data_IF_505948201825
#
_entry.id   IF_505948201825
#
_cell.length_a   1.000
_cell.length_b   1.000
_cell.length_c   1.000
_cell.angle_alpha   90.00
_cell.angle_beta   90.00
_cell.angle_gamma   90.00
#
_symmetry.space_group_name_H-M   'P 1'
#
loop_
_entity.id
_entity.type
_entity.pdbx_description
1 polymer ?
#
# COMPACT_ATOMS: atom_id res chain seq x y z
N UNK A 1 -10.48 2.31 20.19
CA UNK A 1 -9.71 3.37 19.65
C UNK A 1 -8.09 2.64 19.24
N UNK A 2 -7.52 3.38 18.33
CA UNK A 2 -6.17 3.07 17.79
C UNK A 2 -5.38 3.91 18.02
N UNK A 3 -4.02 3.49 17.76
CA UNK A 3 -2.82 4.20 17.83
C UNK A 3 -2.01 3.90 16.57
N UNK A 4 -1.61 4.87 15.45
CA UNK A 4 -0.55 4.19 14.29
C UNK A 4 0.68 4.60 14.80
N UNK A 5 1.46 3.58 14.29
CA UNK A 5 3.08 3.82 14.23
C UNK A 5 3.79 4.09 13.16
N UNK A 6 5.04 4.99 13.11
CA UNK A 6 6.19 4.06 11.84
C UNK A 6 6.51 2.86 12.83
N UNK A 7 8.08 2.67 12.16
CA UNK A 7 9.12 1.28 12.64
C UNK A 7 9.66 2.46 13.95
N UNK A 8 10.27 3.80 13.08
CA UNK A 8 11.09 4.72 13.57
C UNK A 8 10.60 5.19 15.63
N UNK A 9 9.64 5.62 15.88
CA UNK A 9 8.44 5.76 17.15
C UNK A 9 7.98 4.71 18.01
N UNK A 10 7.43 3.58 17.10
CA UNK A 10 6.79 2.54 17.68
C UNK A 10 6.87 2.09 19.11
N UNK A 11 8.43 1.61 19.73
CA UNK A 11 8.57 2.15 20.84
C UNK A 11 8.58 2.70 21.76
N UNK A 12 8.43 4.25 21.59
CA UNK A 12 8.03 5.54 21.94
C UNK A 12 6.80 5.62 22.50
N UNK A 13 6.09 4.99 21.45
CA UNK A 13 4.44 4.88 21.51
C UNK A 13 3.40 4.30 22.29
N UNK A 14 4.80 2.83 22.86
CA UNK A 14 4.07 1.57 23.08
C UNK A 14 4.14 2.30 24.57
N UNK A 15 5.87 2.97 24.83
CA UNK A 15 5.88 3.24 26.21
C UNK A 15 5.33 4.42 26.85
N UNK A 16 4.87 4.99 26.04
CA UNK A 16 3.66 6.29 26.79
C UNK A 16 1.96 5.57 26.81
N UNK A 17 2.50 4.54 25.89
CA UNK A 17 0.63 3.64 25.88
C UNK A 17 0.62 3.25 27.29
N UNK A 18 1.71 2.10 27.43
CA UNK A 18 1.94 1.07 28.75
C UNK A 18 1.21 2.63 29.93
N UNK A 19 2.30 3.31 29.97
CA UNK A 19 2.59 4.15 31.16
C UNK A 19 1.45 4.81 31.57
N UNK A 20 1.11 5.07 30.47
CA UNK A 20 -0.86 5.36 30.43
C UNK A 20 -1.68 4.91 30.79
N UNK A 21 -1.98 3.50 30.47
CA UNK A 21 -2.83 2.55 30.53
C UNK A 21 -2.92 1.76 31.36
N UNK A 22 -1.89 1.01 32.10
CA UNK A 22 -1.26 0.23 32.88
C UNK A 22 -2.05 0.90 34.38
N UNK A 23 -1.41 1.92 34.56
CA UNK A 23 -1.86 2.82 36.01
C UNK A 23 -3.36 2.77 36.05
N UNK A 24 -4.07 3.42 35.01
CA UNK A 24 -5.32 3.36 34.58
C UNK A 24 -6.54 2.46 34.46
N UNK A 25 -5.58 0.81 34.72
CA UNK A 25 -6.50 -0.26 34.31
C UNK A 25 -7.05 -0.15 32.67
N UNK A 26 -7.12 0.49 32.06
CA UNK A 26 -7.57 0.28 30.65
C UNK A 26 -6.90 -0.70 29.87
N UNK A 27 -7.66 -1.86 29.18
CA UNK A 27 -7.04 -2.86 28.62
C UNK A 27 -6.75 -2.13 27.02
N UNK A 28 -5.51 -2.76 26.98
CA UNK A 28 -4.64 -2.47 25.47
C UNK A 28 -4.18 -3.40 24.54
N UNK A 29 -3.78 -3.41 23.81
CA UNK A 29 -2.84 -4.36 22.79
C UNK A 29 -1.90 -4.04 21.87
N UNK A 30 -0.67 -3.94 21.53
CA UNK A 30 0.15 -3.44 20.55
C UNK A 30 0.15 -4.80 19.58
N UNK A 31 0.81 -4.74 18.31
CA UNK A 31 1.74 -5.34 17.27
C UNK A 31 2.94 -6.19 18.20
N UNK A 32 2.87 -7.28 18.30
CA UNK A 32 4.23 -7.76 19.26
C UNK A 32 5.65 -7.66 18.44
N UNK A 33 5.91 -6.75 17.89
CA UNK A 33 7.01 -6.45 17.43
C UNK A 33 7.66 -5.59 16.19
N UNK A 34 8.23 -5.61 15.65
CA UNK A 34 8.93 -4.68 14.38
C UNK A 34 8.44 -5.36 13.51
N UNK A 35 9.04 -6.45 12.67
CA UNK A 35 8.34 -7.27 11.68
C UNK A 35 6.91 -7.28 11.10
N UNK A 36 6.06 -7.15 12.72
CA UNK A 36 5.02 -7.61 11.98
C UNK A 36 4.14 -6.37 12.04
N UNK A 37 4.84 -5.32 12.52
CA UNK A 37 3.97 -3.85 11.92
C UNK A 37 4.58 -3.21 11.04
N UNK A 38 5.69 -3.88 10.41
CA UNK A 38 6.21 -3.77 9.09
C UNK A 38 5.39 -4.80 7.86
N UNK A 39 4.90 -6.07 7.69
CA UNK A 39 4.00 -6.40 7.45
C UNK A 39 2.49 -5.81 7.57
N UNK A 40 2.29 -5.57 8.41
CA UNK A 40 0.91 -4.58 8.57
C UNK A 40 1.25 -3.69 7.65
N UNK A 41 1.80 -2.93 7.48
CA UNK A 41 1.97 -1.57 6.75
C UNK A 41 2.68 -1.74 5.48
N UNK A 42 2.77 -2.90 4.82
CA UNK A 42 3.44 -3.56 3.40
C UNK A 42 2.65 -2.88 2.45
N UNK A 43 2.93 -2.68 1.10
CA UNK A 43 2.45 -2.21 0.34
C UNK A 43 1.09 -3.11 -0.31
N UNK A 44 1.07 -4.43 -0.08
CA UNK A 44 -0.41 -5.43 -0.05
C UNK A 44 -0.61 -5.51 1.28
N UNK A 45 -0.42 -5.21 1.87
CA UNK A 45 -0.94 -5.09 2.96
C UNK A 45 -2.54 -4.83 3.09
N UNK A 46 -3.33 -5.50 4.07
CA UNK A 46 -5.16 -5.09 4.06
C UNK A 46 -5.19 -3.74 4.30
N UNK A 47 -5.71 -3.10 4.01
CA UNK A 47 -6.16 -1.76 4.17
C UNK A 47 -7.35 -1.51 5.53
N UNK A 48 -7.75 -2.39 5.69
CA UNK A 48 -8.93 -2.45 6.88
C UNK A 48 -7.87 -2.71 8.41
N UNK A 49 -6.96 -3.26 8.43
CA UNK A 49 -5.89 -3.44 9.47
C UNK A 49 -4.50 -2.43 9.37
N UNK A 50 -4.62 -1.87 7.90
CA UNK A 50 -3.30 -0.53 8.17
C UNK A 50 -3.01 -0.02 8.86
N UNK A 51 -1.70 0.20 9.95
CA UNK A 51 -1.53 1.32 10.41
C UNK A 51 -1.74 1.17 11.96
N UNK A 52 -2.95 0.46 12.00
CA UNK A 52 -3.13 -0.32 13.60
C UNK A 52 -2.07 -0.63 14.53
N UNK A 53 -1.12 0.05 15.28
CA UNK A 53 -0.17 -0.21 15.60
C UNK A 53 -0.75 -0.67 17.29
N UNK A 54 -1.49 0.35 17.89
CA UNK A 54 -2.18 0.06 19.44
C UNK A 54 -3.37 -0.08 19.31
N UNK A 55 -4.25 -0.88 19.86
CA UNK A 55 -5.76 -0.82 19.93
C UNK A 55 -5.71 -0.65 21.55
N UNK A 56 -6.43 0.52 22.02
CA UNK A 56 -6.95 0.65 23.94
C UNK A 56 -8.13 0.82 23.61
N UNK A 57 -8.60 0.01 25.07
CA UNK A 57 -10.29 -0.46 25.09
C UNK A 57 -11.08 0.49 25.80
N UNK A 58 -11.49 2.40 25.97
CA UNK A 58 -12.04 2.34 26.69
C UNK A 58 -13.48 1.84 27.01
N UNK A 59 -13.48 2.20 28.89
CA UNK A 59 -15.32 1.50 29.42
C UNK A 59 -16.22 1.95 28.64
N UNK A 60 -16.13 3.31 28.58
CA UNK A 60 -17.17 3.91 27.66
C UNK A 60 -16.79 5.23 26.88
N UNK A 61 -17.80 5.91 26.51
CA UNK A 61 -17.61 7.24 25.74
C UNK A 61 -17.22 8.68 26.17
N UNK A 62 -17.24 8.53 28.05
CA UNK A 62 -16.56 9.46 28.85
C UNK A 62 -15.02 9.17 29.13
N UNK A 63 -14.70 7.59 29.26
CA UNK A 63 -13.62 7.25 29.05
C UNK A 63 -12.39 7.68 27.90
N UNK A 64 -13.95 7.10 26.60
CA UNK A 64 -12.69 6.87 25.24
C UNK A 64 -12.44 9.21 25.16
N UNK A 65 -13.32 10.09 25.67
CA UNK A 65 -12.78 11.37 25.26
C UNK A 65 -11.89 11.55 26.15
N UNK A 66 -11.82 11.33 27.58
CA UNK A 66 -10.91 11.23 28.71
C UNK A 66 -9.42 11.00 27.87
N UNK A 67 -9.15 9.53 27.35
CA UNK A 67 -8.17 9.06 27.05
C UNK A 67 -7.69 9.81 25.58
N UNK A 68 -8.43 10.19 24.75
CA UNK A 68 -8.34 11.35 23.88
C UNK A 68 -7.38 12.20 23.60
N UNK A 69 -8.21 13.16 24.56
CA UNK A 69 -7.43 14.55 25.40
C UNK A 69 -6.15 14.11 26.09
N UNK A 70 -6.15 13.23 27.23
CA UNK A 70 -4.82 12.77 27.96
C UNK A 70 -3.74 12.10 26.53
N UNK A 71 -3.92 11.17 26.84
CA UNK A 71 -2.95 10.25 25.94
C UNK A 71 -3.05 10.71 24.73
N UNK A 72 -3.55 11.85 23.88
CA UNK A 72 -3.35 12.34 22.83
C UNK A 72 -2.30 13.61 22.82
N UNK A 73 -2.27 14.52 23.86
CA UNK A 73 -1.04 15.51 24.19
C UNK A 73 -0.29 14.98 24.57
N UNK A 74 0.05 13.67 24.99
CA UNK A 74 1.44 12.65 25.47
C UNK A 74 1.83 12.45 23.72
N UNK A 75 1.03 11.82 23.16
CA UNK A 75 1.40 11.78 22.11
C UNK A 75 1.63 12.45 20.28
N UNK A 76 1.30 13.79 20.80
CA UNK A 76 1.80 14.91 20.26
C UNK A 76 2.78 15.11 19.39
N UNK A 77 2.41 15.36 18.09
CA UNK A 77 3.93 15.52 17.38
C UNK A 77 4.56 14.17 16.82
N UNK A 78 3.75 13.09 16.97
CA UNK A 78 4.26 11.61 16.48
C UNK A 78 3.43 10.96 15.47
N UNK A 79 3.97 11.31 14.49
CA UNK A 79 3.91 10.84 13.07
C UNK A 79 3.19 9.07 13.27
N UNK A 80 2.66 8.58 12.38
CA UNK A 80 2.12 7.53 12.07
C UNK A 80 1.40 7.46 10.41
N UNK A 81 0.98 6.63 9.31
CA UNK A 81 -0.09 6.28 8.63
C UNK A 81 -1.01 6.42 9.27
N UNK A 82 -1.84 7.45 8.28
CA UNK A 82 -3.32 7.50 8.66
C UNK A 82 -3.99 6.16 8.83
N UNK A 83 -4.82 5.73 9.36
CA UNK A 83 -5.66 4.54 9.42
C UNK A 83 -6.76 4.55 8.31
N UNK A 84 -7.52 4.37 7.35
CA UNK A 84 -8.05 4.72 6.23
C UNK A 84 -9.63 4.28 6.96
N UNK A 85 -9.82 3.63 7.87
CA UNK A 85 -11.39 2.92 8.28
C UNK A 85 -11.71 3.45 9.80
N UNK A 86 -11.00 4.54 10.30
CA UNK A 86 -10.89 5.33 11.52
C UNK A 86 -10.98 6.42 11.53
N UNK A 87 -11.26 7.44 11.87
CA UNK A 87 -11.69 9.04 12.33
C UNK A 87 -10.24 9.14 13.12
N UNK A 88 -9.53 10.35 12.38
CA UNK A 88 -8.82 10.98 13.41
C UNK A 88 -8.87 11.85 13.97
N UNK A 89 -7.99 12.04 15.55
CA UNK A 89 -8.23 12.72 16.54
C UNK A 89 -6.85 13.60 16.16
N UNK A 90 -7.60 14.99 16.14
CA UNK A 90 -6.82 16.25 15.72
C UNK A 90 -5.45 16.00 14.58
N UNK A 91 -4.00 16.19 14.80
CA UNK A 91 -2.86 15.75 14.58
C UNK A 91 -2.12 14.73 14.94
N UNK A 92 -2.99 14.10 16.29
CA UNK A 92 -1.62 12.67 16.81
C UNK A 92 -2.20 11.91 15.76
N UNK A 93 -1.73 10.31 16.33
CA UNK A 93 -1.88 9.04 16.03
C UNK A 93 -2.96 8.75 16.27
N UNK A 94 -3.95 8.98 17.07
CA UNK A 94 -4.72 8.39 17.69
C UNK A 94 -6.00 8.36 16.46
N UNK A 95 -7.14 7.79 16.95
CA UNK A 95 -7.74 7.28 15.84
C UNK A 95 -9.25 6.34 15.97
N UNK A 96 -10.51 6.68 16.19
CA UNK A 96 -11.64 6.39 16.71
C UNK A 96 -12.30 5.43 15.31
N UNK A 97 -12.64 4.23 15.78
CA UNK A 97 -13.81 3.42 14.95
C UNK A 97 -14.76 2.45 15.59
N UNK A 98 -16.05 2.59 14.93
CA UNK A 98 -16.99 1.85 15.43
C UNK A 98 -16.67 0.87 14.84
N UNK A 99 -16.87 -0.70 15.95
CA UNK A 99 -16.59 -2.22 15.02
C UNK A 99 -16.62 -2.91 16.15
N UNK A 100 -16.82 -4.00 15.66
CA UNK A 100 -16.11 -5.57 16.78
C UNK A 100 -15.03 -5.61 17.01
N UNK A 101 -15.07 -5.32 18.68
CA UNK A 101 -14.12 -5.42 19.50
C UNK A 101 -14.03 -6.90 20.46
N UNK A 102 -15.19 -7.40 21.07
CA UNK A 102 -15.33 -8.75 21.53
C UNK A 102 -15.31 -9.88 20.06
N UNK A 103 -15.14 -10.69 20.28
CA UNK A 103 -15.33 -11.97 19.72
C UNK A 103 -16.70 -12.26 19.31
N UNK A 104 -17.36 -11.68 18.24
CA UNK A 104 -18.57 -12.07 18.17
C UNK A 104 -18.78 -12.32 16.01
N UNK A 105 -19.42 -13.40 15.96
CA UNK A 105 -19.69 -13.21 14.41
C UNK A 105 -20.68 -13.48 13.94
N UNK A 106 -21.26 -13.31 13.22
CA UNK A 106 -22.01 -13.88 11.96
C UNK A 106 -21.64 -14.51 10.68
N UNK A 107 -22.18 -15.19 9.92
CA UNK A 107 -22.27 -15.51 8.42
C UNK A 107 -22.89 -14.79 7.47
N UNK A 108 -22.41 -13.92 6.99
CA UNK A 108 -22.51 -12.96 6.08
C UNK A 108 -23.27 -13.52 5.01
N UNK A 109 -23.88 -12.66 3.88
CA UNK A 109 -24.60 -13.21 2.29
C UNK A 109 -24.38 -14.20 1.67
N UNK A 110 -22.55 -14.08 1.53
CA UNK A 110 -21.85 -15.07 0.93
C UNK A 110 -21.32 -16.20 1.58
N UNK A 111 -21.96 -16.49 2.75
CA UNK A 111 -21.98 -17.91 3.84
C UNK A 111 -20.38 -17.64 4.47
N UNK A 112 -19.64 -16.31 4.69
CA UNK A 112 -18.52 -16.48 4.67
C UNK A 112 -18.41 -15.98 6.64
N UNK A 113 -18.10 -16.35 7.49
CA UNK A 113 -17.67 -16.30 8.80
C UNK A 113 -17.44 -14.64 9.15
N UNK A 114 -17.35 -13.78 8.95
CA UNK A 114 -16.99 -12.42 9.31
C UNK A 114 -17.48 -12.12 10.99
N UNK A 115 -16.66 -10.93 11.61
CA UNK A 115 -16.57 -10.22 13.25
C UNK A 115 -18.20 -9.37 12.68
N UNK A 116 -19.25 -9.40 13.93
CA UNK A 116 -20.22 -8.67 14.17
C UNK A 116 -19.96 -7.78 15.73
N UNK A 117 -20.78 -6.36 15.13
CA UNK A 117 -21.36 -5.80 15.51
C UNK A 117 -23.00 -5.85 15.77
N UNK A 118 -22.97 -5.29 17.36
CA UNK A 118 -24.50 -5.22 17.47
C UNK A 118 -25.45 -3.65 16.65
N UNK A 119 -26.38 -4.01 16.22
CA UNK A 119 -27.27 -3.03 16.08
C UNK A 119 -28.11 -2.32 17.24
N UNK A 120 -28.83 -1.78 16.93
CA UNK A 120 -29.89 -0.53 17.75
C UNK A 120 -30.67 -1.74 18.38
N UNK A 121 -31.33 -2.57 18.25
CA UNK A 121 -31.87 -3.83 18.62
C UNK A 121 -31.34 -4.83 19.52
N UNK A 122 -29.80 -4.99 19.33
CA UNK A 122 -29.29 -5.48 19.44
C UNK A 122 -28.70 -6.79 19.34
N UNK A 123 -29.05 -6.80 17.74
CA UNK A 123 -29.46 -7.91 16.54
C UNK A 123 -27.76 -7.84 16.23
N UNK A 124 -27.08 -9.28 16.41
CA UNK A 124 -25.66 -9.02 15.32
C UNK A 124 -25.91 -9.15 14.04
N UNK A 125 -25.13 -7.97 13.38
CA UNK A 125 -24.91 -7.47 11.92
C UNK A 125 -23.20 -7.90 11.89
N UNK A 126 -23.10 -7.75 10.51
CA UNK A 126 -21.81 -7.35 10.10
C UNK A 126 -20.94 -6.38 10.35
N UNK A 127 -19.62 -6.09 10.81
CA UNK A 127 -18.61 -5.50 10.82
C UNK A 127 -18.40 -5.14 9.69
N UNK A 128 -18.47 -4.06 9.44
CA UNK A 128 -18.15 -3.17 8.12
C UNK A 128 -17.23 -2.85 7.73
N UNK A 129 -16.08 -3.21 7.31
CA UNK A 129 -14.35 -2.75 7.17
C UNK A 129 -13.93 -2.77 5.91
N UNK A 130 -15.04 -1.43 5.15
CA UNK A 130 -14.43 -0.43 4.08
C UNK A 130 -13.47 0.40 4.26
N UNK A 131 -12.79 0.64 3.63
CA UNK A 131 -11.45 1.81 3.88
C UNK A 131 -11.61 2.89 3.84
N UNK A 132 -12.88 3.15 4.34
CA UNK A 132 -13.69 4.58 4.83
C UNK A 132 -13.77 4.71 6.50
N UNK A 133 -13.95 5.39 7.38
CA UNK A 133 -14.68 6.00 7.91
C UNK A 133 -16.28 6.11 7.98
N UNK A 134 -16.91 5.15 8.59
CA UNK A 134 -18.41 4.69 8.77
C UNK A 134 -18.91 4.87 10.17
N UNK A 135 -19.84 5.65 10.41
CA UNK A 135 -20.56 5.47 11.78
C UNK A 135 -21.92 4.83 11.06
N UNK A 136 -22.60 3.36 11.97
CA UNK A 136 -23.56 2.89 11.96
C UNK A 136 -24.94 3.75 12.00
N UNK A 137 -25.87 3.47 11.60
CA UNK A 137 -26.93 4.51 11.25
C UNK A 137 -27.55 4.41 12.54
N UNK A 138 -27.52 3.65 13.75
CA UNK A 138 -27.99 3.30 14.98
C UNK A 138 -27.28 3.97 15.71
N UNK A 139 -26.19 4.30 15.63
CA UNK A 139 -24.69 5.07 16.69
C UNK A 139 -25.01 6.69 16.39
N UNK A 140 -25.55 7.43 17.25
CA UNK A 140 -25.34 8.80 17.05
C UNK A 140 -23.58 9.23 17.64
N UNK A 141 -22.49 9.97 16.64
CA UNK A 141 -21.98 10.67 16.54
C UNK A 141 -21.26 11.12 17.90
N UNK A 142 -20.59 10.74 19.00
CA UNK A 142 -20.64 11.85 20.13
C UNK A 142 -19.73 13.10 19.43
N UNK A 143 -20.24 14.06 20.34
CA UNK A 143 -20.54 15.35 20.21
C UNK A 143 -18.79 15.74 19.52
N UNK A 144 -18.00 15.39 20.71
CA UNK A 144 -16.55 15.80 20.72
C UNK A 144 -15.92 15.23 19.50
N UNK A 145 -16.84 14.10 18.60
CA UNK A 145 -15.89 13.80 17.10
C UNK A 145 -16.55 14.60 16.15
N UNK A 146 -17.36 15.48 16.24
CA UNK A 146 -17.89 16.20 15.13
C UNK A 146 -16.68 17.46 14.58
N UNK A 147 -16.29 17.59 15.00
CA UNK A 147 -14.99 18.63 14.77
C UNK A 147 -13.95 17.98 13.89
N UNK A 148 -13.55 16.62 14.00
CA UNK A 148 -13.03 16.17 13.80
C UNK A 148 -13.66 15.15 12.61
N UNK A 149 -14.78 15.07 12.58
CA UNK A 149 -15.72 14.74 10.96
C UNK A 149 -15.56 15.20 9.95
N UNK A 150 -15.76 16.58 9.97
CA UNK A 150 -15.94 18.44 9.41
C UNK A 150 -14.65 18.26 9.19
N UNK A 151 -13.87 18.18 9.74
CA UNK A 151 -12.07 18.07 9.24
C UNK A 151 -12.55 17.39 8.18
N UNK A 152 -12.32 15.93 8.49
CA UNK A 152 -11.91 15.63 7.50
C UNK A 152 -12.89 15.52 6.00
N UNK A 153 -13.77 16.12 6.28
CA UNK A 153 -15.05 16.28 4.82
C UNK A 153 -14.45 17.48 4.47
N UNK A 154 -13.88 18.67 5.05
CA UNK A 154 -13.34 19.78 3.75
C UNK A 154 -12.14 19.46 3.32
N UNK A 155 -11.78 18.25 2.81
CA UNK A 155 -10.46 17.45 1.59
C UNK A 155 -11.45 16.85 0.95
N UNK A 156 -11.70 18.16 -0.22
CA UNK A 156 -12.46 17.69 -1.66
C UNK A 156 -11.40 17.67 -2.39
N UNK A 157 -11.81 16.80 -3.29
CA UNK A 157 -10.81 16.82 -5.00
C UNK A 157 -11.70 17.12 -5.72
N UNK A 158 -12.72 18.38 -5.53
CA UNK A 158 -13.50 19.28 -6.27
C UNK A 158 -12.86 20.20 -6.87
N UNK A 159 -11.50 20.47 -6.43
CA UNK A 159 -11.04 22.05 -6.82
C UNK A 159 -9.93 21.78 -7.28
N UNK A 160 -9.72 20.27 -7.87
CA UNK A 160 -9.13 19.74 -8.56
C UNK A 160 -9.15 19.81 -10.03
N UNK A 161 -8.40 20.28 -11.32
CA UNK A 161 -8.33 20.06 -12.84
C UNK A 161 -7.94 18.74 -12.83
N UNK A 162 -8.90 17.52 -12.37
CA UNK A 162 -8.80 16.31 -12.89
C UNK A 162 -10.18 15.99 -12.74
N UNK A 163 -10.40 15.41 -12.97
CA UNK A 163 -12.05 14.36 -13.51
C UNK A 163 -11.34 13.24 -13.10
N UNK A 164 -11.78 12.28 -12.69
CA UNK A 164 -11.81 10.58 -11.95
C UNK A 164 -12.52 9.77 -12.90
N UNK A 165 -11.87 9.17 -13.70
CA UNK A 165 -12.87 8.26 -14.32
C UNK A 165 -13.08 6.51 -13.65
N UNK A 166 -11.63 6.41 -13.53
CA UNK A 166 -11.24 4.61 -12.77
C UNK A 166 -10.26 4.96 -12.14
N UNK A 167 -10.38 3.94 -11.33
CA UNK A 167 -9.81 3.80 -10.23
C UNK A 167 -8.98 1.83 -10.48
N UNK A 168 -7.86 1.46 -11.26
CA UNK A 168 -7.69 0.54 -11.43
C UNK A 168 -6.99 -0.57 -10.49
N UNK A 169 -6.61 0.42 -9.76
CA UNK A 169 -5.76 -0.45 -8.80
C UNK A 169 -5.91 0.34 -7.52
N UNK A 170 -5.88 -0.69 -5.99
CA UNK A 170 -5.58 -0.16 -5.18
C UNK A 170 -4.80 -0.55 -4.12
N UNK A 171 -3.50 -0.40 -3.52
CA UNK A 171 -2.59 -0.64 -2.54
C UNK A 171 -2.69 -0.24 -1.35
N UNK A 172 -2.18 -0.46 -0.45
CA UNK A 172 -2.00 0.00 1.06
C UNK A 172 -1.01 1.30 0.65
N UNK A 173 -0.06 1.39 -0.08
CA UNK A 173 0.70 2.30 -0.24
C UNK A 173 -0.47 3.15 -1.03
N UNK A 174 -1.37 3.35 -1.55
CA UNK A 174 -2.41 4.56 -2.35
C UNK A 174 -3.18 3.90 -3.84
N UNK A 175 -3.93 4.50 -4.36
CA UNK A 175 -4.41 3.87 -5.46
C UNK A 175 -3.71 4.72 -6.70
N UNK A 176 -4.15 4.19 -7.83
CA UNK A 176 -3.61 4.41 -9.24
C UNK A 176 -4.88 4.94 -9.74
N UNK A 177 -5.09 6.04 -10.36
CA UNK A 177 -6.50 6.65 -11.38
C UNK A 177 -6.59 6.74 -12.29
N UNK A 178 -7.47 6.67 -13.42
CA UNK A 178 -7.21 7.71 -15.06
C UNK A 178 -8.47 8.11 -14.67
N UNK A 179 -8.06 9.42 -15.43
CA UNK A 179 -8.97 10.33 -15.26
C UNK A 179 -8.65 11.49 -16.89
N UNK A 180 -9.23 12.46 -16.31
CA UNK A 180 -8.77 13.68 -17.95
C UNK A 180 -8.60 15.30 -16.47
N UNK A 181 -7.40 15.87 -17.24
CA UNK A 181 -7.17 17.30 -16.97
C UNK A 181 -8.41 17.89 -17.67
N UNK A 182 -8.55 18.51 -16.68
CA UNK A 182 -10.22 19.44 -17.56
C UNK A 182 -9.24 20.76 -17.62
N UNK A 183 -8.14 20.78 -17.49
CA UNK A 183 -7.58 22.26 -17.99
C UNK A 183 -7.76 22.16 -19.82
N UNK A 184 -7.44 21.17 -20.32
CA UNK A 184 -6.96 20.87 -21.62
C UNK A 184 -7.29 19.75 -22.04
N UNK A 185 -8.33 18.80 -21.41
CA UNK A 185 -8.80 17.87 -21.87
C UNK A 185 -8.18 16.66 -22.42
N UNK A 186 -6.47 16.52 -21.68
CA UNK A 186 -5.63 15.08 -21.83
C UNK A 186 -6.10 14.19 -20.90
N UNK A 187 -5.95 12.97 -21.56
CA UNK A 187 -5.62 11.90 -20.64
C UNK A 187 -5.01 11.64 -19.52
N UNK A 188 -5.24 11.15 -18.17
CA UNK A 188 -3.91 11.11 -17.09
C UNK A 188 -3.74 9.84 -16.29
N UNK A 189 -2.73 9.37 -15.68
CA UNK A 189 -2.74 8.72 -15.00
C UNK A 189 -2.50 9.66 -13.70
N UNK A 190 -2.81 9.46 -12.40
CA UNK A 190 -2.60 9.67 -10.97
C UNK A 190 -2.62 9.09 -10.06
N UNK A 191 -1.17 8.59 -9.80
CA UNK A 191 -0.73 7.90 -8.51
C UNK A 191 -0.73 8.55 -7.51
N UNK A 192 -1.04 7.93 -6.46
CA UNK A 192 -1.14 8.24 -5.02
C UNK A 192 -0.43 7.49 -4.13
N UNK A 193 0.88 8.27 -3.48
CA UNK A 193 1.29 7.77 -2.25
C UNK A 193 0.88 8.49 -0.52
N UNK A 194 0.45 7.36 0.10
CA UNK A 194 0.15 7.83 1.37
C UNK A 194 1.26 7.97 2.58
N UNK A 195 1.61 9.10 3.40
CA UNK A 195 2.46 8.76 4.05
C UNK A 195 2.70 7.92 5.08
N UNK A 196 3.93 7.17 5.35
CA UNK A 196 4.40 6.23 6.27
C UNK A 196 3.50 4.64 5.79
N UNK A 197 2.74 4.56 5.03
CA UNK A 197 2.17 3.45 4.46
C UNK A 197 2.61 2.87 3.12
N UNK A 198 2.05 1.73 2.95
CA UNK A 198 2.71 0.71 1.73
C UNK A 198 4.36 0.42 1.70
N UNK A 199 4.93 0.20 2.85
CA UNK A 199 6.21 -0.18 3.31
C UNK A 199 6.59 -1.09 1.88
N UNK A 200 8.12 -0.66 1.41
CA UNK A 200 8.65 -1.34 0.36
C UNK A 200 9.35 -2.73 1.10
N UNK A 201 10.54 -3.26 0.66
CA UNK A 201 11.15 -4.17 1.57
C UNK A 201 12.46 -3.54 2.26
N UNK A 202 12.74 -2.25 1.53
CA UNK A 202 13.94 -1.37 1.91
C UNK A 202 13.50 -0.44 2.67
N UNK A 203 12.00 -0.23 3.18
CA UNK A 203 11.90 0.41 4.08
C UNK A 203 11.15 1.47 4.00
N UNK A 204 10.89 1.90 2.51
CA UNK A 204 10.40 2.91 1.87
C UNK A 204 8.95 3.00 2.11
N UNK A 205 8.41 4.22 2.27
CA UNK A 205 7.10 4.27 2.22
C UNK A 205 6.59 4.90 0.86
N UNK A 206 5.42 4.80 0.82
CA UNK A 206 4.66 5.16 -0.66
C UNK A 206 5.17 6.41 -1.05
N UNK A 207 5.21 7.36 -0.18
CA UNK A 207 5.57 8.84 -0.83
C UNK A 207 7.02 9.45 -1.34
N UNK A 208 8.05 8.17 -0.34
CA UNK A 208 9.29 8.22 -0.94
C UNK A 208 10.12 7.21 -2.58
N UNK A 209 8.65 6.41 -2.60
CA UNK A 209 8.51 5.51 -3.60
C UNK A 209 8.23 6.51 -4.88
N UNK A 210 6.83 7.50 -4.72
CA UNK A 210 7.02 8.27 -5.50
C UNK A 210 7.36 9.27 -5.77
N UNK A 211 8.30 10.12 -4.88
CA UNK A 211 9.38 10.49 -5.14
C UNK A 211 10.46 10.24 -6.35
N UNK A 212 11.15 9.08 -5.79
CA UNK A 212 11.35 8.41 -6.40
C UNK A 212 11.29 8.04 -7.90
N UNK A 213 10.30 7.97 -7.94
CA UNK A 213 9.44 7.44 -9.51
C UNK A 213 9.60 8.68 -10.09
N UNK A 214 8.89 9.77 -9.94
CA UNK A 214 8.76 11.27 -10.62
C UNK A 214 10.22 11.64 -10.57
N UNK A 215 11.55 12.19 -9.90
CA UNK A 215 12.23 11.70 -10.39
C UNK A 215 13.41 11.17 -11.24
N UNK A 216 12.86 9.80 -11.19
CA UNK A 216 13.35 9.21 -12.45
C UNK A 216 12.49 9.43 -14.11
N UNK A 217 11.40 9.81 -13.85
CA UNK A 217 10.75 10.12 -14.87
C UNK A 217 10.89 11.28 -15.59
N UNK A 218 11.27 12.75 -15.00
CA UNK A 218 11.96 13.86 -15.27
C UNK A 218 13.59 13.45 -15.36
N UNK A 219 14.63 12.71 -15.38
CA UNK A 219 15.22 12.72 -15.79
C UNK A 219 15.53 11.75 -17.51
N UNK A 220 14.55 10.91 -17.70
CA UNK A 220 14.20 9.95 -18.42
C UNK A 220 13.25 10.78 -19.24
N UNK A 221 12.90 12.06 -18.98
CA UNK A 221 11.73 13.02 -20.21
C UNK A 221 12.49 13.18 -21.52
N UNK A 222 11.50 13.01 -22.67
CA UNK A 222 11.81 13.40 -24.21
C UNK A 222 12.79 12.29 -24.93
N UNK A 223 13.04 11.39 -24.22
CA UNK A 223 13.22 9.98 -24.88
C UNK A 223 12.05 9.52 -25.39
N UNK A 224 10.80 9.46 -24.97
CA UNK A 224 10.21 8.48 -25.82
C UNK A 224 9.57 7.15 -25.30
N UNK A 225 10.59 7.19 -23.97
CA UNK A 225 10.64 5.16 -23.43
C UNK A 225 9.54 5.62 -22.28
N UNK A 226 9.29 6.80 -21.69
CA UNK A 226 8.54 6.78 -20.71
C UNK A 226 7.83 7.67 -20.52
N UNK A 227 6.02 7.57 -20.23
CA UNK A 227 5.72 8.71 -19.91
C UNK A 227 6.42 9.90 -18.77
N UNK A 228 5.68 11.09 -19.61
CA UNK A 228 5.90 12.16 -18.89
C UNK A 228 5.38 12.96 -17.70
N UNK A 229 6.02 13.65 -16.93
CA UNK A 229 5.12 14.16 -15.98
C UNK A 229 4.17 15.39 -16.02
N UNK A 230 3.03 15.51 -15.68
CA UNK A 230 2.37 16.38 -15.82
C UNK A 230 2.27 17.37 -14.56
N UNK A 231 2.32 16.58 -13.55
CA UNK A 231 2.18 17.60 -12.50
C UNK A 231 2.25 16.43 -11.18
N UNK A 232 2.44 17.45 -10.23
CA UNK A 232 2.61 17.06 -8.55
C UNK A 232 1.83 17.65 -7.87
N UNK A 233 1.09 17.18 -6.78
CA UNK A 233 0.46 18.22 -5.79
C UNK A 233 0.23 17.12 -4.28
N UNK A 234 -0.40 18.20 -3.16
CA UNK A 234 -0.21 17.42 -2.24
C UNK A 234 -2.27 17.52 -2.06
N UNK A 235 -3.00 16.71 -1.37
CA UNK A 235 -4.19 16.39 -1.25
C UNK A 235 -4.50 15.61 0.62
N UNK A 236 -5.13 16.14 1.58
CA UNK A 236 -4.70 15.49 2.19
C UNK A 236 -3.78 14.55 3.12
N UNK A 237 -2.54 14.75 3.05
CA UNK A 237 -1.41 14.80 3.29
C UNK A 237 -0.78 13.95 2.43
N UNK A 238 -1.88 12.92 1.66
CA UNK A 238 -1.28 12.43 0.79
C UNK A 238 -0.73 12.82 -0.55
N UNK A 239 0.53 12.71 -1.48
CA UNK A 239 1.40 13.02 -2.58
C UNK A 239 0.92 12.18 -3.71
N UNK A 240 0.17 13.35 -4.78
CA UNK A 240 0.28 12.48 -6.08
C UNK A 240 1.16 13.05 -7.29
N UNK A 241 1.24 11.91 -7.72
CA UNK A 241 1.70 12.37 -9.08
C UNK A 241 1.29 11.91 -10.36
N UNK A 242 1.02 12.97 -11.47
CA UNK A 242 0.18 13.17 -12.15
C UNK A 242 1.04 12.85 -13.64
N UNK A 243 0.69 12.24 -14.51
CA UNK A 243 1.66 11.70 -15.97
C UNK A 243 0.88 10.87 -16.85
N UNK A 244 1.27 11.03 -17.53
CA UNK A 244 0.93 10.75 -19.24
C UNK A 244 -0.10 9.18 -19.17
N UNK A 245 -1.15 9.14 -19.70
CA UNK A 245 -2.14 7.95 -19.98
C UNK A 245 -0.90 7.47 -21.31
N UNK A 246 -0.45 6.41 -21.22
CA UNK A 246 -0.07 5.23 -22.16
C UNK A 246 -1.02 4.36 -22.94
N UNK A 247 -1.86 4.30 -24.20
CA UNK A 247 -2.51 3.64 -24.71
C UNK A 247 -1.21 2.52 -24.53
N UNK A 248 -2.00 1.40 -24.67
CA UNK A 248 -1.82 0.20 -24.91
C UNK A 248 -1.96 -0.91 -23.78
N UNK A 249 -1.49 -2.11 -23.58
CA UNK A 249 -1.70 -3.37 -22.60
C UNK A 249 -0.51 -3.72 -22.37
N UNK A 250 0.00 -4.09 -21.20
CA UNK A 250 0.92 -5.11 -20.37
C UNK A 250 1.70 -5.43 -21.36
N UNK A 251 2.58 -5.93 -21.76
CA UNK A 251 3.60 -6.51 -22.55
C UNK A 251 3.40 -8.20 -21.97
N UNK A 252 3.56 -8.28 -20.35
CA UNK A 252 2.88 -9.89 -20.53
C UNK A 252 1.60 -10.34 -20.34
N UNK A 253 0.41 -9.75 -20.76
CA UNK A 253 -0.35 -9.95 -21.31
C UNK A 253 -0.74 -10.20 -22.54
N UNK A 254 0.19 -9.34 -23.54
CA UNK A 254 0.38 -9.45 -24.73
C UNK A 254 0.97 -11.09 -24.94
N UNK A 255 2.23 -10.82 -24.30
CA UNK A 255 3.02 -12.18 -24.64
C UNK A 255 1.91 -13.49 -24.21
N UNK A 256 1.12 -13.51 -23.15
CA UNK A 256 0.42 -14.75 -22.70
C UNK A 256 -0.45 -15.05 -23.91
N UNK A 257 -1.62 -13.81 -24.13
CA UNK A 257 -2.27 -14.25 -25.09
C UNK A 257 -1.70 -14.60 -26.43
N UNK A 258 -0.80 -14.17 -27.07
CA UNK A 258 -0.32 -14.58 -28.48
C UNK A 258 0.45 -15.44 -28.33
N UNK A 259 0.52 -16.26 -27.24
CA UNK A 259 1.87 -17.55 -27.42
C UNK A 259 1.31 -19.05 -28.23
N UNK A 260 2.13 -19.29 -29.19
CA UNK A 260 1.74 -20.17 -30.53
C UNK A 260 1.37 -21.59 -29.52
N UNK A 261 2.30 -21.55 -28.43
CA UNK A 261 2.19 -22.90 -27.93
C UNK A 261 1.17 -23.56 -27.05
N UNK A 262 -0.49 -22.64 -26.91
CA UNK A 262 -1.10 -22.59 -26.16
C UNK A 262 -2.36 -23.67 -27.01
N UNK A 263 -1.49 -23.54 -28.47
CA UNK A 263 -2.09 -25.01 -29.19
C UNK A 263 -1.46 -26.39 -29.36
N UNK A 264 -1.87 -27.34 -29.62
CA UNK A 264 -1.52 -28.39 -28.98
C UNK A 264 -0.55 -28.57 -30.87
N UNK A 265 -0.97 -28.14 -31.65
CA UNK A 265 -0.08 -28.57 -32.84
C UNK A 265 -0.05 -27.10 -33.58
N UNK A 266 1.02 -26.14 -33.18
CA UNK A 266 0.76 -24.47 -33.80
C UNK A 266 1.20 -24.42 -34.94
N UNK A 267 0.31 -24.00 -35.92
CA UNK A 267 0.77 -23.50 -37.27
C UNK A 267 2.43 -22.94 -37.22
N UNK A 268 3.40 -23.47 -38.06
CA UNK A 268 4.38 -23.19 -37.84
C UNK A 268 4.88 -21.50 -38.41
N UNK A 269 3.28 -21.26 -39.25
CA UNK A 269 3.50 -19.41 -39.50
C UNK A 269 3.35 -18.90 -38.62
N UNK A 270 2.80 -19.48 -37.29
CA UNK A 270 2.15 -18.59 -36.00
C UNK A 270 3.41 -18.90 -35.49
N UNK A 271 4.36 -19.51 -35.05
CA UNK A 271 5.20 -19.70 -34.64
C UNK A 271 6.11 -18.62 -35.01
N UNK A 272 6.46 -19.27 -36.36
CA UNK A 272 7.51 -17.68 -37.16
C UNK A 272 6.90 -16.15 -36.66
N UNK A 273 6.08 -15.89 -36.83
CA UNK A 273 5.30 -14.52 -36.44
C UNK A 273 5.59 -14.06 -35.41
N UNK A 274 4.98 -15.17 -34.23
CA UNK A 274 5.10 -14.53 -32.85
C UNK A 274 6.96 -14.16 -32.45
N UNK A 275 7.73 -15.02 -32.97
CA UNK A 275 9.03 -14.93 -33.26
C UNK A 275 9.70 -14.01 -33.21
N UNK A 276 9.19 -13.30 -34.90
CA UNK A 276 9.88 -11.80 -35.26
C UNK A 276 8.92 -10.66 -34.79
N UNK A 277 7.79 -11.17 -34.03
CA UNK A 277 6.91 -9.93 -33.03
C UNK A 277 7.90 -9.93 -31.87
N UNK A 278 8.18 -11.11 -31.34
CA UNK A 278 9.21 -10.89 -30.29
C UNK A 278 10.55 -10.48 -30.21
N UNK A 279 11.31 -10.83 -31.03
CA UNK A 279 12.20 -10.61 -31.23
C UNK A 279 12.32 -8.37 -31.69
N UNK A 280 11.79 -7.84 -32.40
CA UNK A 280 10.98 -6.67 -32.39
C UNK A 280 10.86 -5.85 -31.28
N UNK A 281 10.22 -6.32 -30.04
CA UNK A 281 9.84 -5.70 -28.97
C UNK A 281 10.98 -5.65 -28.26
N UNK A 282 11.72 -7.24 -28.04
CA UNK A 282 13.09 -7.25 -26.96
C UNK A 282 14.44 -6.25 -28.15
N UNK A 283 14.23 -6.15 -29.05
CA UNK A 283 14.96 -4.80 -29.06
C UNK A 283 14.56 -3.57 -29.20
N UNK A 284 13.40 -3.30 -29.01
CA UNK A 284 12.86 -1.97 -28.70
C UNK A 284 13.01 -1.56 -26.90
N UNK A 285 12.94 -2.97 -26.52
CA UNK A 285 13.11 -3.13 -25.22
C UNK A 285 14.72 -2.84 -24.99
N UNK A 286 15.65 -3.15 -25.70
CA UNK A 286 17.34 -3.29 -24.91
C UNK A 286 17.66 -1.78 -25.66
N UNK A 287 17.00 -0.75 -26.46
CA UNK A 287 17.11 1.01 -26.86
C UNK A 287 17.04 1.21 -25.95
N UNK A 288 15.73 1.29 -25.15
CA UNK A 288 14.71 1.87 -24.48
C UNK A 288 15.87 2.17 -22.89
N UNK A 289 16.39 1.33 -22.98
CA UNK A 289 17.21 0.51 -21.37
C UNK A 289 18.27 1.30 -21.97
N UNK A 290 18.75 1.14 -22.94
CA UNK A 290 20.70 1.70 -23.32
C UNK A 290 20.32 3.09 -23.25
N UNK A 291 19.49 3.39 -23.62
CA UNK A 291 19.33 5.14 -23.72
C UNK A 291 19.02 5.47 -22.11
N UNK A 292 18.78 4.96 -21.02
CA UNK A 292 18.34 5.66 -19.60
C UNK A 292 19.59 6.05 -19.11
N UNK A 293 21.55 4.79 -19.31
CA UNK A 293 22.00 4.90 -18.37
C UNK A 293 22.86 6.90 -18.75
N UNK A 294 22.68 7.09 -20.16
CA UNK A 294 23.25 8.55 -20.63
C UNK A 294 22.85 9.58 -20.09
N UNK A 295 21.33 8.81 -19.15
CA UNK A 295 21.03 10.45 -18.06
C UNK A 295 21.12 10.17 -16.91
N UNK A 296 22.54 9.36 -16.31
CA UNK A 296 22.30 9.14 -14.92
C UNK A 296 21.30 7.57 -14.40
N UNK A 297 20.54 7.24 -15.07
CA UNK A 297 19.60 6.37 -14.70
C UNK A 297 19.76 4.83 -14.84
N UNK A 298 19.95 4.36 -13.55
CA UNK A 298 20.09 2.67 -13.43
C UNK A 298 18.89 1.95 -13.14
N UNK A 299 18.25 0.88 -13.98
CA UNK A 299 17.12 0.29 -13.69
C UNK A 299 17.47 -1.07 -12.70
N UNK A 300 16.98 -0.36 -11.57
CA UNK A 300 16.80 -1.61 -10.29
C UNK A 300 15.40 -2.20 -10.32
N UNK A 301 15.41 -3.15 -10.53
CA UNK A 301 13.93 -4.16 -10.25
C UNK A 301 14.05 -4.63 -8.68
N UNK A 302 13.56 -3.56 -8.21
CA UNK A 302 13.81 -3.84 -7.12
C UNK A 302 11.87 -3.29 -6.11
N UNK A 303 10.83 -4.56 -5.94
CA UNK A 303 9.85 -3.85 -6.08
C UNK A 303 8.60 -4.51 -6.79
N UNK A 304 8.51 -5.68 -7.38
CA UNK A 304 7.68 -6.15 -8.33
C UNK A 304 7.35 -7.86 -8.54
N UNK A 305 7.65 -8.89 -8.04
CA UNK A 305 7.99 -9.95 -7.63
C UNK A 305 6.80 -10.72 -6.76
N UNK A 306 5.69 -11.09 -7.25
CA UNK A 306 5.13 -12.48 -6.16
C UNK A 306 5.69 -13.39 -6.65
N UNK A 307 6.74 -14.29 -5.50
CA UNK A 307 6.85 -15.73 -5.66
C UNK A 307 7.35 -16.77 -7.38
N UNK A 308 9.09 -16.47 -7.36
CA UNK A 308 9.33 -17.66 -7.17
C UNK A 308 10.47 -17.73 -7.14
N UNK A 309 10.75 -18.70 -6.34
CA UNK A 309 12.30 -19.22 -5.34
C UNK A 309 12.91 -20.22 -6.44
N UNK A 310 14.18 -19.52 -6.90
CA UNK A 310 15.61 -20.12 -7.39
C UNK A 310 16.12 -18.99 -8.37
N UNK A 311 16.95 -19.33 -9.11
CA UNK A 311 18.12 -20.22 -8.83
C UNK A 311 19.88 -19.24 -8.89
N UNK A 312 20.57 -19.30 -8.12
CA UNK A 312 21.98 -18.58 -8.34
C UNK A 312 22.82 -19.76 -9.20
N UNK A 313 23.25 -19.85 -10.14
CA UNK A 313 23.27 -20.43 -11.23
C UNK A 313 25.01 -19.65 -11.47
N UNK A 314 26.24 -19.84 -10.48
CA UNK A 314 27.79 -19.74 -10.43
C UNK A 314 27.96 -20.81 -11.92
N UNK A 315 28.95 -20.67 -12.31
CA UNK A 315 29.49 -20.81 -13.73
C UNK A 315 30.70 -22.22 -13.41
N UNK A 316 30.29 -23.39 -13.31
CA UNK A 316 31.34 -24.35 -12.64
C UNK A 316 32.78 -24.51 -14.07
N UNK A 317 33.82 -23.99 -13.49
CA UNK A 317 34.88 -25.00 -14.74
C UNK A 317 35.27 -25.87 -13.73
N UNK A 318 35.23 -27.20 -14.74
CA UNK A 318 36.43 -27.83 -15.12
C UNK A 318 37.04 -29.04 -14.35
N UNK A 319 36.56 -30.00 -14.00
CA UNK A 319 36.66 -30.78 -13.32
C UNK A 319 38.63 -31.86 -14.41
N UNK A 320 39.15 -32.35 -13.65
CA UNK A 320 40.33 -33.04 -13.69
C UNK A 320 40.80 -34.60 -12.81
N UNK A 321 39.99 -35.43 -13.19
CA UNK A 321 40.37 -36.70 -12.15
C UNK A 321 42.05 -37.12 -13.00
N UNK A 322 42.34 -37.75 -11.32
CA UNK A 322 43.53 -38.51 -11.22
C UNK A 322 44.46 -38.55 -10.30
N UNK A 323 45.09 -39.45 -9.25
CA UNK A 323 44.32 -41.30 -9.28
C UNK A 323 44.93 -41.38 -7.73
N UNK A 324 43.75 -42.34 -6.91
CA UNK A 324 44.09 -42.95 -5.81
C UNK A 324 45.62 -44.09 -5.70
N UNK A 325 46.39 -43.98 -4.62
CA UNK A 325 47.45 -45.48 -3.79
C UNK A 325 48.20 -44.72 -3.05
N UNK A 326 48.51 -45.42 -2.20
CA UNK A 326 48.14 -46.06 -0.69
C UNK A 326 49.01 -45.44 0.03
N UNK A 327 48.87 -46.20 2.05
CA UNK A 327 50.22 -46.64 2.32
C UNK A 327 50.30 -45.79 3.71
N UNK A 328 50.07 -45.42 5.28
CA UNK A 328 50.08 -46.73 5.96
C UNK A 328 50.78 -45.84 7.21
N UNK A 329 50.69 -46.54 8.41
CA UNK A 329 50.75 -45.76 9.69
C UNK A 329 52.40 -45.47 10.32
N UNK A 330 52.37 -44.98 10.82
CA UNK A 330 51.96 -45.48 12.61
C UNK A 330 51.05 -44.27 13.64
#
# INVERSE_FOLDING_TARGET
MHASATRANADRIAALVWDYCVPRSIPFKFVPGPRLLHLRNAKYASRDTSGKFVTIYPADEEGLHFVLRELGALLDGLDGPYILTDLRWNEGPLYVRYGAFARSFVVDERGTLVPAVRDGEGTLVPDQRKPTFHVPDWVPLPAFLEPQLAARNTTTVGDLPYRIEKAPHFSNGGGVYVGTDTRDGRRVVLKEGRPHAGLAADGADAVTRLERERAALERLAGLGVVPEVRDHFTLGDHRFLVMDFVEGRPLNSYVAERHPLLATDPEPGAVAAYTAWALRVHRAVEQAVEAAPARGAAHHRGGMTGTRAGTAVRPRHGARRARAAPGEEP
#
